data_IF_461890308302
#
_entry.id   IF_461890308302
#
_cell.length_a   1.000
_cell.length_b   1.000
_cell.length_c   1.000
_cell.angle_alpha   90.00
_cell.angle_beta   90.00
_cell.angle_gamma   90.00
#
_symmetry.space_group_name_H-M   'P 1'
#
loop_
_entity.id
_entity.type
_entity.pdbx_description
1 polymer ?
#
# COMPACT_ATOMS: atom_id res chain seq x y z
N UNK A 1 -9.57 -9.57 -15.62
CA UNK A 1 -10.07 -8.56 -15.18
C UNK A 1 -10.36 -8.88 -13.69
N UNK A 2 -10.05 -8.53 -12.72
CA UNK A 2 -9.70 -8.58 -11.11
C UNK A 2 -11.51 -9.09 -10.47
N UNK A 3 -11.80 -9.61 -10.05
CA UNK A 3 -12.84 -10.36 -9.26
C UNK A 3 -13.53 -8.78 -7.86
N UNK A 4 -14.90 -9.02 -7.74
CA UNK A 4 -15.30 -7.99 -7.45
C UNK A 4 -14.78 -7.98 -5.80
N UNK A 5 -14.11 -9.15 -5.36
CA UNK A 5 -13.76 -9.22 -3.84
C UNK A 5 -12.38 -8.47 -3.94
N UNK A 6 -11.58 -8.75 -4.65
CA UNK A 6 -10.40 -8.27 -5.21
C UNK A 6 -10.17 -6.89 -5.14
N UNK A 7 -11.40 -5.82 -5.95
CA UNK A 7 -11.51 -4.60 -6.28
C UNK A 7 -12.29 -3.93 -4.48
N UNK A 8 -13.27 -4.77 -4.31
CA UNK A 8 -13.34 -4.63 -2.75
C UNK A 8 -12.31 -4.11 -1.91
N UNK A 9 -11.42 -5.82 -1.54
CA UNK A 9 -10.08 -5.61 -0.90
C UNK A 9 -9.09 -4.47 -1.19
N UNK A 10 -8.84 -3.67 -2.88
CA UNK A 10 -8.24 -2.73 -2.92
C UNK A 10 -8.76 -1.41 -2.51
N UNK A 11 -9.98 -1.45 -2.39
CA UNK A 11 -10.75 -0.16 -1.94
C UNK A 11 -10.41 0.20 -0.79
N UNK A 12 -10.96 -0.56 -0.02
CA UNK A 12 -10.60 -1.10 1.52
C UNK A 12 -8.83 -0.21 1.93
N UNK A 13 -8.20 -1.18 1.39
CA UNK A 13 -6.55 -0.89 1.52
C UNK A 13 -6.16 0.88 0.78
N UNK A 14 -6.55 1.46 0.04
CA UNK A 14 -7.23 2.35 -0.55
C UNK A 14 -7.70 3.45 0.72
N UNK A 15 -8.49 3.66 0.88
CA UNK A 15 -9.36 3.96 2.29
C UNK A 15 -8.63 4.14 3.07
N UNK A 16 -8.58 3.28 3.87
CA UNK A 16 -7.35 3.02 4.95
C UNK A 16 -5.98 3.81 5.00
N UNK A 17 -5.69 4.02 3.85
CA UNK A 17 -4.18 4.27 3.97
C UNK A 17 -4.00 5.69 3.81
N UNK A 18 -5.64 6.48 3.13
CA UNK A 18 -5.53 7.63 3.31
C UNK A 18 -6.22 8.10 4.48
N UNK A 19 -6.47 7.67 4.97
CA UNK A 19 -7.39 7.78 6.58
C UNK A 19 -6.25 7.87 7.48
N UNK A 20 -5.07 7.09 7.29
CA UNK A 20 -4.16 6.43 8.19
C UNK A 20 -2.93 7.49 7.85
N UNK A 21 -2.96 8.07 6.91
CA UNK A 21 -2.13 9.61 6.66
C UNK A 21 -2.25 11.01 7.35
N UNK A 22 -3.94 11.11 7.21
CA UNK A 22 -4.83 12.21 8.20
C UNK A 22 -4.13 11.98 9.42
N UNK A 23 -4.22 10.41 9.91
CA UNK A 23 -3.88 9.90 11.50
C UNK A 23 -2.50 10.37 12.13
N UNK A 24 -1.35 10.41 11.30
CA UNK A 24 -0.46 10.20 12.05
C UNK A 24 0.25 9.37 12.78
N UNK A 25 -0.22 7.80 12.45
CA UNK A 25 0.05 7.01 12.83
C UNK A 25 1.27 5.87 12.86
N UNK A 26 1.96 5.60 13.55
CA UNK A 26 3.56 4.76 13.31
C UNK A 26 3.47 3.49 12.01
N UNK A 27 4.72 3.30 11.45
CA UNK A 27 4.50 2.34 10.47
C UNK A 27 4.13 1.17 11.03
N UNK A 28 4.33 0.41 12.79
CA UNK A 28 3.91 -1.00 13.16
C UNK A 28 2.20 -0.53 13.15
N UNK A 29 1.35 0.58 13.60
CA UNK A 29 0.29 0.80 13.27
C UNK A 29 -0.24 0.39 12.52
N UNK A 30 0.29 0.76 11.31
CA UNK A 30 0.04 0.47 9.51
C UNK A 30 -0.25 -0.82 9.16
N UNK A 31 0.75 -1.35 9.16
CA UNK A 31 1.41 -2.89 9.13
C UNK A 31 -0.21 -3.72 9.89
N UNK A 32 0.21 -3.47 11.48
CA UNK A 32 -1.15 -3.94 12.28
C UNK A 32 -2.81 -3.56 11.93
N UNK A 33 -2.60 -3.06 11.73
CA UNK A 33 -4.65 -2.46 10.72
C UNK A 33 -4.56 -3.03 9.34
N UNK A 34 -3.86 -2.89 8.31
CA UNK A 34 -3.83 -3.09 7.08
C UNK A 34 -3.84 -4.81 7.10
N UNK A 35 -3.16 -5.74 8.47
CA UNK A 35 -3.01 -7.01 8.51
C UNK A 35 -4.53 -7.65 9.03
N UNK A 36 -5.16 -6.84 9.72
CA UNK A 36 -6.54 -6.90 9.83
C UNK A 36 -7.76 -6.85 8.91
N UNK A 37 -7.59 -5.61 8.11
CA UNK A 37 -8.13 -5.53 7.03
C UNK A 37 -8.15 -6.58 5.72
N UNK A 38 -6.50 -7.06 5.56
CA UNK A 38 -6.67 -8.33 4.80
C UNK A 38 -7.09 -9.42 5.21
N UNK A 39 -7.00 -9.69 6.43
CA UNK A 39 -8.05 -10.76 7.05
C UNK A 39 -9.08 -11.00 7.28
N UNK A 40 -9.78 -9.85 7.14
CA UNK A 40 -11.04 -9.53 7.12
C UNK A 40 -11.29 -9.90 5.46
N UNK A 41 -10.90 -9.50 4.83
CA UNK A 41 -11.02 -9.64 3.15
C UNK A 41 -10.28 -11.18 3.02
N UNK A 42 -10.30 -12.33 4.03
CA UNK A 42 -9.78 -13.77 3.57
C UNK A 42 -8.15 -14.00 3.36
N UNK A 43 -7.54 -12.99 3.36
CA UNK A 43 -6.21 -12.70 2.73
C UNK A 43 -4.97 -12.90 4.02
N UNK A 44 -4.10 -14.08 4.16
CA UNK A 44 -3.22 -13.95 4.93
C UNK A 44 -2.09 -13.75 4.70
N UNK A 45 -1.45 -13.76 3.25
CA UNK A 45 -0.25 -12.99 3.36
C UNK A 45 -0.25 -12.08 2.37
N UNK A 46 -0.35 -10.74 2.83
CA UNK A 46 -0.65 -9.76 2.06
C UNK A 46 0.73 -8.76 1.58
N UNK A 47 1.22 -9.24 2.12
CA UNK A 47 2.48 -9.09 1.84
C UNK A 47 3.27 -9.41 0.15
N UNK A 48 2.73 -10.79 -0.07
CA UNK A 48 3.19 -11.07 -1.08
C UNK A 48 2.31 -11.22 -1.75
N UNK A 49 1.01 -10.02 -2.13
CA UNK A 49 0.39 -9.73 -3.20
C UNK A 49 0.63 -7.98 -3.45
N UNK A 50 1.24 -8.34 -4.70
CA UNK A 50 1.17 -7.00 -5.91
C UNK A 50 -0.06 -6.05 -5.84
N UNK A 51 -1.15 -6.32 -5.65
CA UNK A 51 -2.41 -6.06 -5.53
C UNK A 51 -2.76 -5.23 -4.23
N UNK A 52 -2.12 -5.57 -3.07
CA UNK A 52 -2.03 -4.37 -2.11
C UNK A 52 -1.41 -3.18 -1.99
N UNK A 53 0.05 -3.50 -2.30
CA UNK A 53 0.96 -2.14 -2.83
C UNK A 53 0.46 -1.43 -4.05
N UNK A 54 -0.26 -1.99 -4.84
CA UNK A 54 -0.95 -0.88 -5.98
C UNK A 54 -1.83 0.19 -5.27
N UNK A 55 -2.62 -0.72 -4.28
CA UNK A 55 -4.07 -0.03 -3.25
C UNK A 55 -3.54 0.98 -2.39
N UNK A 56 -2.05 0.70 -1.57
CA UNK A 56 -1.60 1.55 -0.67
C UNK A 56 -0.98 2.95 -1.50
N UNK A 57 -0.39 2.74 -2.57
CA UNK A 57 0.10 3.37 -3.41
C UNK A 57 -0.97 4.74 -4.03
N UNK A 58 -2.09 4.31 -4.35
CA UNK A 58 -3.43 5.39 -4.47
C UNK A 58 -4.00 5.45 -4.05
N UNK A 59 -3.92 4.54 -1.89
CA UNK A 59 -3.92 5.73 -0.96
C UNK A 59 -3.37 6.67 -0.76
N UNK A 60 -1.95 6.66 -0.94
CA UNK A 60 -1.08 7.47 -0.70
C UNK A 60 -1.10 9.09 -1.24
N UNK A 61 -1.93 9.29 -2.89
CA UNK A 61 -1.71 9.61 -3.63
C UNK A 61 -3.14 10.84 -3.28
N UNK A 62 -3.94 9.55 -3.17
CA UNK A 62 -5.62 10.08 -2.80
C UNK A 62 -5.39 10.88 -1.49
N UNK A 63 -4.50 10.57 -0.45
CA UNK A 63 -3.83 11.61 0.67
C UNK A 63 -3.18 13.23 0.31
N UNK A 64 -3.17 13.26 -1.17
CA UNK A 64 -1.99 14.24 -1.33
C UNK A 64 -0.85 14.01 -0.81
N UNK A 65 -0.29 12.92 -0.85
CA UNK A 65 1.27 12.93 -0.26
C UNK A 65 1.85 12.99 -1.73
N UNK A 66 2.86 14.11 -1.36
CA UNK A 66 3.71 14.45 -2.82
C UNK A 66 4.72 13.06 -3.07
N UNK A 67 5.60 13.53 -4.33
CA UNK A 67 6.28 12.40 -4.80
C UNK A 67 7.56 12.69 -4.24
N UNK A 68 7.98 13.59 -3.93
CA UNK A 68 9.37 13.75 -2.99
C UNK A 68 9.60 12.59 -1.20
N UNK A 69 8.22 13.03 -1.07
CA UNK A 69 7.62 12.10 0.11
C UNK A 69 7.68 10.59 0.05
N UNK A 70 6.36 10.36 -1.20
CA UNK A 70 6.93 9.12 -1.68
C UNK A 70 7.96 8.11 -1.68
N UNK A 71 9.04 8.98 -2.86
CA UNK A 71 10.41 8.54 -2.41
C UNK A 71 11.11 8.27 -1.49
N UNK A 72 11.13 8.98 -0.86
CA UNK A 72 11.63 8.66 1.36
C UNK A 72 11.34 7.48 1.67
N UNK A 73 9.60 7.15 1.43
CA UNK A 73 9.10 6.26 2.23
C UNK A 73 9.59 5.23 1.21
N UNK A 74 9.78 4.89 -0.10
CA UNK A 74 10.40 4.09 -0.90
C UNK A 74 11.44 3.49 -0.23
N UNK A 75 12.55 4.74 -0.15
CA UNK A 75 13.93 4.48 0.17
C UNK A 75 14.18 3.63 1.58
N UNK A 76 13.06 4.40 2.51
CA UNK A 76 13.02 3.66 4.05
C UNK A 76 12.87 2.03 3.81
N UNK A 77 11.44 2.06 3.41
CA UNK A 77 11.20 0.23 2.96
C UNK A 77 12.35 -0.30 2.04
N UNK A 78 13.38 0.35 1.73
CA UNK A 78 13.94 -0.36 0.58
C UNK A 78 15.73 -0.71 1.74
N UNK A 79 15.74 -0.29 2.92
CA UNK A 79 16.40 0.17 4.32
C UNK A 79 16.02 -1.06 4.90
N UNK A 80 15.03 -1.08 5.57
CA UNK A 80 14.58 -2.41 6.33
C UNK A 80 14.83 -3.77 5.21
N UNK A 81 15.15 -4.93 6.21
CA UNK A 81 15.57 -5.80 5.97
C UNK A 81 14.72 -6.72 5.02
N UNK A 82 13.54 -6.36 3.67
CA UNK A 82 13.12 -7.01 3.08
C UNK A 82 14.50 -7.85 1.91
N UNK A 83 13.45 -9.19 1.98
CA UNK A 83 14.45 -9.89 0.64
C UNK A 83 14.64 -8.76 -0.63
N UNK A 84 15.64 -8.85 -1.60
CA UNK A 84 15.69 -7.96 -2.35
C UNK A 84 15.22 -8.23 -3.39
N UNK A 85 14.37 -9.53 -3.78
CA UNK A 85 13.45 -9.68 -4.98
C UNK A 85 12.71 -8.98 -4.62
N UNK A 86 11.94 -9.11 -3.61
CA UNK A 86 10.32 -8.13 -2.77
C UNK A 86 10.48 -6.60 -2.82
N UNK A 87 12.03 -5.72 -2.57
CA UNK A 87 12.06 -5.08 -2.54
C UNK A 87 11.97 -3.91 -3.93
N UNK A 88 12.50 -4.63 -5.00
CA UNK A 88 12.72 -4.04 -6.48
C UNK A 88 10.27 -4.07 -7.08
N UNK A 89 9.90 -4.86 -6.70
CA UNK A 89 8.47 -5.11 -7.47
C UNK A 89 7.84 -4.44 -6.45
N UNK A 90 8.39 -4.46 -4.60
CA UNK A 90 7.31 -3.28 -4.16
C UNK A 90 6.98 -1.95 -4.62
N UNK A 91 8.34 -1.27 -5.05
CA UNK A 91 8.62 -0.16 -5.37
C UNK A 91 7.98 0.09 -6.61
N UNK A 92 8.03 -0.69 -7.33
CA UNK A 92 7.01 -0.59 -8.94
C UNK A 92 5.51 -0.62 -8.33
N UNK A 93 5.34 -1.77 -7.84
CA UNK A 93 3.39 -1.18 -7.62
C UNK A 93 3.14 -0.20 -6.42
N UNK A 94 4.02 0.24 -5.64
CA UNK A 94 3.72 1.60 -5.08
C UNK A 94 3.45 2.87 -6.51
N UNK A 95 4.47 2.55 -7.25
CA UNK A 95 4.25 3.83 -7.75
C UNK A 95 2.90 3.68 -9.22
N UNK A 96 3.23 2.35 -9.44
CA UNK A 96 2.01 2.22 -10.48
C UNK A 96 0.98 2.53 -9.49
N UNK A 97 0.20 1.92 -8.02
CA UNK A 97 -0.91 2.94 -7.52
C UNK A 97 -1.30 3.88 -7.62
N UNK A 98 0.06 4.44 -7.27
CA UNK A 98 -0.14 6.14 -7.01
C UNK A 98 0.22 6.88 -8.59
N UNK A 99 0.33 6.40 -9.75
CA UNK A 99 0.22 7.19 -10.96
C UNK A 99 -1.20 6.72 -11.85
N UNK A 100 -1.85 4.99 -10.90
CA UNK A 100 -3.22 4.94 -11.69
C UNK A 100 -3.83 6.06 -11.15
N UNK A 101 -4.07 6.44 -10.12
CA UNK A 101 -5.66 7.00 -9.16
C UNK A 101 -5.67 8.47 -9.91
N UNK A 102 -3.89 9.26 -10.53
CA UNK A 102 -4.04 10.48 -11.68
C UNK A 102 -4.89 10.65 -12.68
N UNK A 103 -5.57 9.88 -13.07
CA UNK A 103 -6.59 9.52 -14.15
C UNK A 103 -8.17 10.07 -13.66
#
# INVERSE_FOLDING_TARGET
GDSAEEEAYRTDVRNFTHAFIASGGTPSDFQRELSHIARANGILNWTARPATYVAIGAGLQSAGVDRAAMQSLIASLNDYALDSGTRRRTADYLWQGYYSYAQ
#
